data_IF_292681229392
#
_entry.id   IF_292681229392
#
_cell.length_a   1.000
_cell.length_b   1.000
_cell.length_c   1.000
_cell.angle_alpha   90.00
_cell.angle_beta   90.00
_cell.angle_gamma   90.00
#
_symmetry.space_group_name_H-M   'P 1'
#
loop_
_entity.id
_entity.type
_entity.pdbx_description
1 polymer ?
#
# COMPACT_ATOMS: atom_id res chain seq x y z
N UNK A 1 -47.10 -12.44 34.86
CA UNK A 1 -47.28 -11.20 33.90
C UNK A 1 -45.85 -10.69 33.59
N UNK A 2 -45.50 -11.12 32.66
CA UNK A 2 -43.87 -10.52 31.85
C UNK A 2 -43.25 -9.77 32.81
N UNK A 3 -41.98 -10.76 32.90
CA UNK A 3 -40.67 -10.12 33.24
C UNK A 3 -40.01 -9.95 31.63
N UNK A 4 -39.62 -8.71 31.04
CA UNK A 4 -39.27 -8.28 29.46
C UNK A 4 -37.93 -7.40 29.94
N UNK A 5 -37.09 -8.77 29.63
CA UNK A 5 -35.60 -8.58 28.89
C UNK A 5 -35.06 -6.90 29.07
N UNK A 6 -34.26 -6.34 29.54
CA UNK A 6 -33.41 -5.38 29.50
C UNK A 6 -31.64 -5.54 28.88
N UNK A 7 -31.64 -6.33 28.41
CA UNK A 7 -30.06 -7.35 28.05
C UNK A 7 -29.21 -6.50 26.59
N UNK A 8 -30.58 -6.62 25.66
CA UNK A 8 -30.44 -6.34 24.20
C UNK A 8 -29.48 -5.41 24.18
N UNK A 9 -29.45 -3.94 24.75
CA UNK A 9 -28.85 -2.58 23.80
C UNK A 9 -27.47 -2.05 24.53
N UNK A 10 -26.81 -3.39 25.83
CA UNK A 10 -25.79 -3.07 26.28
C UNK A 10 -24.65 -3.53 25.32
N UNK A 11 -25.04 -5.07 24.87
CA UNK A 11 -23.91 -6.36 23.99
C UNK A 11 -23.79 -5.09 22.37
N UNK A 12 -24.99 -4.33 22.17
CA UNK A 12 -24.26 -3.86 21.24
C UNK A 12 -23.61 -1.88 20.85
N UNK A 13 -23.67 -1.63 22.25
CA UNK A 13 -22.90 -0.28 22.53
C UNK A 13 -21.37 -1.02 22.65
N UNK A 14 -21.11 -2.35 23.31
CA UNK A 14 -20.15 -2.91 23.75
C UNK A 14 -19.53 -3.20 21.96
N UNK A 15 -20.39 -3.28 21.34
CA UNK A 15 -19.41 -4.36 19.79
C UNK A 15 -19.15 -2.95 18.73
N UNK A 16 -20.04 -2.14 19.00
CA UNK A 16 -19.93 -0.81 18.55
C UNK A 16 -18.59 0.27 19.34
N UNK A 17 -18.26 -0.14 20.51
CA UNK A 17 -17.27 0.52 21.45
C UNK A 17 -15.71 0.12 20.46
N UNK A 18 -16.04 -1.59 20.58
CA UNK A 18 -15.14 -2.02 20.30
C UNK A 18 -14.70 -1.83 18.83
N UNK A 19 -15.73 -1.94 17.68
CA UNK A 19 -15.65 -1.59 16.06
C UNK A 19 -14.84 -0.54 15.77
N UNK A 20 -15.69 0.55 16.71
CA UNK A 20 -15.01 2.31 16.54
C UNK A 20 -13.64 2.44 17.36
N UNK A 21 -13.09 1.17 18.06
CA UNK A 21 -12.04 1.35 18.60
C UNK A 21 -10.57 1.31 17.94
N UNK A 22 -11.46 -0.04 16.82
CA UNK A 22 -10.40 -0.62 16.00
C UNK A 22 -10.45 0.62 14.63
N UNK A 23 -11.11 1.14 14.58
CA UNK A 23 -11.31 2.16 12.96
C UNK A 23 -10.76 3.21 13.29
N UNK A 24 -9.88 3.28 14.42
CA UNK A 24 -9.37 4.65 14.92
C UNK A 24 -7.38 4.13 14.07
N UNK A 25 -7.53 4.33 12.54
CA UNK A 25 -5.82 4.05 12.34
C UNK A 25 -5.05 5.36 12.76
N UNK A 26 -4.10 5.09 13.41
CA UNK A 26 -3.19 6.09 13.77
C UNK A 26 -2.90 6.93 12.72
N UNK A 27 -2.89 7.74 11.93
CA UNK A 27 -3.35 8.80 11.16
C UNK A 27 -2.33 9.92 11.46
N UNK A 28 -0.83 9.52 11.86
CA UNK A 28 0.34 10.63 12.08
C UNK A 28 0.45 11.59 11.21
N UNK A 29 -0.51 12.46 11.01
CA UNK A 29 -0.24 13.73 10.25
C UNK A 29 1.23 14.25 10.83
N UNK A 30 2.01 14.48 10.54
CA UNK A 30 3.00 14.99 11.23
C UNK A 30 2.92 16.58 10.60
N UNK A 31 2.24 17.74 11.34
CA UNK A 31 2.61 19.13 10.97
C UNK A 31 4.05 19.98 11.55
N UNK A 32 4.18 20.44 10.70
CA UNK A 32 5.57 21.35 10.67
C UNK A 32 5.41 22.59 11.29
N UNK A 33 5.62 23.58 11.97
CA UNK A 33 6.26 25.09 11.71
C UNK A 33 7.35 25.40 12.15
N UNK A 34 7.84 26.60 11.86
CA UNK A 34 9.06 26.80 12.18
C UNK A 34 8.84 28.25 13.25
N UNK A 35 9.52 28.38 14.54
CA UNK A 35 9.24 29.47 15.05
C UNK A 35 10.77 29.74 15.60
N UNK A 36 10.86 31.01 15.31
CA UNK A 36 12.35 31.87 15.55
C UNK A 36 11.50 32.60 17.15
N UNK A 37 13.08 32.53 17.73
CA UNK A 37 12.38 33.95 18.75
C UNK A 37 13.79 35.22 18.81
N UNK A 38 13.63 36.06 19.25
CA UNK A 38 14.76 37.14 19.39
C UNK A 38 16.21 36.89 20.24
N UNK A 39 17.07 36.95 19.55
CA UNK A 39 18.61 36.47 20.48
C UNK A 39 18.94 37.56 21.82
N UNK A 40 18.90 36.42 22.80
CA UNK A 40 18.64 36.72 24.31
C UNK A 40 17.29 37.48 24.92
N UNK A 41 16.12 36.89 24.02
CA UNK A 41 15.08 37.25 25.11
C UNK A 41 14.21 36.42 24.17
N UNK A 42 13.43 35.12 24.67
CA UNK A 42 12.72 34.06 24.34
C UNK A 42 11.06 34.87 24.51
N UNK A 43 10.76 35.81 24.67
CA UNK A 43 9.41 36.48 25.01
C UNK A 43 8.73 36.81 23.77
N UNK A 44 10.00 37.46 22.75
CA UNK A 44 9.93 37.75 21.28
C UNK A 44 9.89 36.87 20.55
N UNK A 45 8.76 36.39 19.72
CA UNK A 45 8.68 35.24 18.58
C UNK A 45 8.17 35.96 17.34
N UNK A 46 8.57 35.17 16.29
CA UNK A 46 7.76 35.06 15.04
C UNK A 46 7.53 33.78 14.70
N UNK A 47 6.17 33.95 13.84
CA UNK A 47 6.04 32.19 13.95
C UNK A 47 5.81 32.15 12.77
N UNK A 48 5.94 31.17 11.67
CA UNK A 48 5.63 30.67 10.00
C UNK A 48 4.24 30.28 10.03
N UNK A 49 3.82 29.95 8.70
CA UNK A 49 2.31 29.11 8.34
C UNK A 49 2.78 27.37 8.95
N UNK A 50 1.53 26.68 8.84
CA UNK A 50 2.17 25.07 9.72
C UNK A 50 2.19 24.33 7.79
N UNK A 51 2.87 23.59 7.70
CA UNK A 51 3.08 22.48 6.90
C UNK A 51 2.97 21.44 6.99
N UNK A 52 1.97 20.71 6.37
CA UNK A 52 1.06 18.74 6.37
C UNK A 52 2.66 18.54 5.51
N UNK A 53 3.41 17.43 6.16
CA UNK A 53 3.83 16.53 5.67
C UNK A 53 2.73 15.44 5.27
N UNK A 54 2.87 15.54 3.90
CA UNK A 54 2.29 14.41 2.55
C UNK A 54 3.03 13.29 2.27
N UNK A 55 3.28 12.66 2.93
CA UNK A 55 4.25 11.13 2.39
C UNK A 55 3.33 10.93 1.39
N UNK A 56 4.01 11.38 0.24
CA UNK A 56 3.65 10.26 -0.78
C UNK A 56 4.11 8.91 -1.22
N UNK A 57 3.43 8.06 -0.96
CA UNK A 57 3.87 6.30 -1.63
C UNK A 57 5.10 6.55 -2.68
N UNK A 58 5.78 5.56 -3.05
CA UNK A 58 7.00 5.49 -3.47
C UNK A 58 6.26 4.31 -4.38
N UNK A 59 6.50 3.66 -5.44
CA UNK A 59 6.46 2.39 -6.04
C UNK A 59 7.47 2.44 -6.90
N UNK A 60 8.84 1.70 -6.85
CA UNK A 60 9.49 0.99 -7.67
C UNK A 60 9.14 -0.22 -8.25
N UNK A 61 8.60 0.12 -9.73
CA UNK A 61 8.53 -1.46 -10.34
C UNK A 61 9.68 -1.81 -11.31
N UNK A 62 10.44 -2.76 -10.69
CA UNK A 62 11.80 -3.71 -11.88
C UNK A 62 11.13 -3.83 -12.82
N UNK A 63 12.20 -3.97 -14.46
CA UNK A 63 11.80 -4.22 -15.53
C UNK A 63 12.07 -5.55 -15.74
N UNK A 64 12.86 -6.59 -14.67
CA UNK A 64 13.50 -8.02 -15.34
C UNK A 64 13.68 -8.34 -14.17
N UNK A 65 13.19 -9.76 -13.62
CA UNK A 65 13.68 -10.33 -12.94
C UNK A 65 13.87 -12.23 -13.60
N UNK A 66 14.47 -12.91 -12.77
CA UNK A 66 14.99 -14.16 -12.69
C UNK A 66 14.55 -15.66 -12.24
N UNK A 67 13.42 -16.47 -12.40
CA UNK A 67 13.21 -17.28 -11.50
C UNK A 67 13.70 -18.68 -11.42
N UNK A 68 15.38 -18.65 -11.40
CA UNK A 68 15.39 -19.77 -11.20
C UNK A 68 16.10 -20.59 -9.71
N UNK A 69 15.48 -19.70 -8.64
CA UNK A 69 16.01 -20.34 -7.56
C UNK A 69 16.66 -19.97 -6.50
N UNK A 70 17.55 -19.00 -7.53
CA UNK A 70 19.06 -18.26 -6.29
C UNK A 70 18.64 -17.58 -5.61
N UNK A 71 17.57 -17.31 -4.73
CA UNK A 71 16.83 -16.19 -4.23
C UNK A 71 17.38 -14.79 -4.64
N UNK A 72 17.91 -14.41 -5.87
CA UNK A 72 18.04 -13.19 -6.26
C UNK A 72 17.32 -12.89 -7.47
N UNK A 73 16.64 -11.84 -7.13
CA UNK A 73 15.30 -11.61 -8.21
C UNK A 73 14.63 -12.33 -8.74
N UNK A 74 13.85 -13.78 -8.24
CA UNK A 74 13.00 -15.08 -8.54
C UNK A 74 11.69 -14.02 -8.48
N UNK A 75 11.58 -13.09 -8.29
CA UNK A 75 10.07 -12.51 -7.99
C UNK A 75 9.87 -11.35 -8.64
N UNK A 76 8.54 -11.09 -9.15
CA UNK A 76 8.46 -9.74 -9.78
C UNK A 76 7.63 -9.39 -9.02
N UNK A 77 7.19 -7.69 -8.82
CA UNK A 77 6.53 -6.87 -7.79
C UNK A 77 6.79 -5.41 -8.05
N UNK A 78 6.12 -4.81 -7.72
CA UNK A 78 6.59 -3.59 -6.90
C UNK A 78 7.38 -4.16 -5.56
N UNK A 79 8.17 -2.40 -5.90
CA UNK A 79 8.99 -2.35 -4.35
C UNK A 79 8.64 -0.87 -3.78
N UNK A 80 8.19 -1.00 -2.80
CA UNK A 80 7.89 0.24 -1.89
C UNK A 80 6.65 -0.75 -1.02
N UNK A 81 6.08 1.28 -0.31
CA UNK A 81 5.19 0.71 0.65
C UNK A 81 3.89 1.79 0.89
N UNK A 82 3.22 1.58 1.82
CA UNK A 82 2.71 2.95 2.72
C UNK A 82 1.27 2.93 1.42
N UNK A 83 0.85 1.47 1.21
CA UNK A 83 -0.65 1.55 0.45
C UNK A 83 -1.27 1.18 1.11
N UNK A 84 -2.64 1.98 0.62
CA UNK A 84 -3.84 1.69 1.45
C UNK A 84 -5.17 0.24 0.55
N UNK A 85 -4.66 0.58 -0.83
CA UNK A 85 -5.04 -0.90 -2.19
C UNK A 85 -3.86 -0.85 -2.56
N UNK A 86 -3.77 -1.98 -3.21
CA UNK A 86 -3.14 -2.87 -4.20
C UNK A 86 -3.93 -3.31 -4.97
N UNK A 87 -3.61 -3.75 -6.50
CA UNK A 87 -3.59 -4.65 -7.66
C UNK A 87 -2.71 -4.81 -8.70
N UNK A 88 -2.52 -5.84 -8.83
CA UNK A 88 -1.44 -6.44 -9.85
C UNK A 88 -2.27 -7.36 -10.73
N UNK A 89 -1.83 -7.10 -12.37
CA UNK A 89 -2.14 -8.34 -13.17
C UNK A 89 -1.02 -8.26 -14.12
N UNK A 90 -0.77 -9.94 -14.48
CA UNK A 90 0.02 -9.93 -15.13
C UNK A 90 -0.79 -10.85 -16.63
N UNK A 91 0.30 -10.03 -17.82
CA UNK A 91 -0.83 -10.72 -19.15
C UNK A 91 0.54 -11.29 -19.70
N UNK A 92 0.16 -12.57 -21.04
CA UNK A 92 1.46 -12.90 -21.85
C UNK A 92 0.82 -11.93 -23.26
N UNK A 93 1.77 -12.07 -24.24
CA UNK A 93 1.89 -10.76 -25.77
C UNK A 93 0.20 -10.89 -26.13
N UNK A 94 -0.60 -12.11 -25.77
CA UNK A 94 -1.44 -12.43 -26.26
C UNK A 94 -2.72 -12.11 -25.37
N UNK A 95 -2.59 -11.10 -24.27
CA UNK A 95 -3.89 -10.83 -23.75
C UNK A 95 -4.60 -11.83 -22.61
N UNK A 96 -3.56 -12.98 -22.65
CA UNK A 96 -3.95 -14.36 -21.53
C UNK A 96 -3.52 -13.37 -20.24
N UNK A 97 -4.27 -13.56 -18.96
CA UNK A 97 -4.20 -13.23 -17.99
C UNK A 97 -3.40 -14.54 -17.15
N UNK A 98 -2.24 -14.26 -16.43
CA UNK A 98 -1.43 -15.30 -16.09
C UNK A 98 -1.55 -14.81 -14.93
N UNK A 99 -1.54 -14.07 -14.00
CA UNK A 99 -1.25 -13.84 -12.80
C UNK A 99 -2.12 -12.70 -12.28
N UNK A 100 -3.16 -12.73 -11.07
CA UNK A 100 -3.47 -11.92 -10.85
C UNK A 100 -3.28 -11.43 -9.07
N UNK A 101 -2.93 -10.72 -8.09
CA UNK A 101 -2.96 -10.71 -6.82
C UNK A 101 -3.64 -9.26 -6.48
N UNK A 102 -4.06 -9.29 -5.38
CA UNK A 102 -4.78 -7.74 -4.60
C UNK A 102 -3.95 -7.67 -3.14
N UNK A 103 -2.38 -8.20 -2.75
CA UNK A 103 -1.26 -8.35 -1.99
C UNK A 103 0.13 -8.16 -2.44
N UNK A 104 0.25 -7.62 -1.83
CA UNK A 104 1.62 -6.85 -2.54
C UNK A 104 2.60 -7.75 -2.09
N UNK A 105 2.41 -8.66 -0.64
CA UNK A 105 3.90 -9.62 -0.59
C UNK A 105 3.61 -10.81 -0.77
N UNK A 106 2.70 -10.75 -2.06
CA UNK A 106 2.58 -11.96 -3.12
C UNK A 106 2.99 -11.51 -4.65
N UNK A 107 3.98 -11.22 -4.29
CA UNK A 107 4.87 -11.20 -5.91
C UNK A 107 4.62 -12.22 -6.92
N UNK A 108 4.51 -12.25 -8.34
CA UNK A 108 4.78 -13.39 -9.22
C UNK A 108 5.82 -13.88 -9.17
N UNK A 109 5.74 -15.33 -9.26
CA UNK A 109 7.61 -16.41 -9.12
C UNK A 109 7.52 -16.76 -10.58
N UNK A 110 6.88 -15.67 -11.57
CA UNK A 110 7.13 -16.50 -12.77
C UNK A 110 6.80 -17.73 -13.59
N UNK A 111 5.56 -18.22 -12.86
CA UNK A 111 5.02 -19.42 -13.16
C UNK A 111 3.66 -18.99 -13.80
N UNK A 112 3.23 -20.06 -14.42
CA UNK A 112 1.60 -20.20 -14.50
C UNK A 112 1.61 -21.48 -14.83
N UNK A 113 0.37 -22.41 -14.63
CA UNK A 113 -0.06 -23.71 -14.13
C UNK A 113 0.60 -24.58 -13.61
N UNK A 114 1.50 -23.73 -12.71
CA UNK A 114 2.47 -24.65 -12.11
C UNK A 114 3.73 -25.16 -12.74
N UNK A 115 3.64 -24.64 -14.31
CA UNK A 115 4.99 -24.40 -14.88
C UNK A 115 6.22 -23.02 -15.40
N UNK A 116 7.16 -23.22 -14.90
CA UNK A 116 8.24 -21.43 -15.06
C UNK A 116 7.95 -21.14 -16.67
N UNK A 117 7.58 -19.86 -17.21
CA UNK A 117 6.75 -19.22 -18.26
C UNK A 117 8.10 -19.01 -18.90
N UNK A 118 8.09 -18.77 -20.34
CA UNK A 118 8.93 -19.08 -21.12
C UNK A 118 9.81 -17.82 -20.97
N UNK A 119 11.17 -17.56 -21.40
CA UNK A 119 11.83 -16.10 -21.25
C UNK A 119 11.47 -15.45 -22.16
N UNK A 120 10.59 -14.04 -21.93
CA UNK A 120 9.91 -13.47 -22.32
C UNK A 120 9.71 -11.68 -21.99
N UNK A 121 8.91 -11.04 -22.65
CA UNK A 121 8.48 -9.96 -22.23
C UNK A 121 6.75 -10.10 -21.92
N UNK A 122 6.31 -9.63 -20.59
CA UNK A 122 4.97 -9.89 -19.83
C UNK A 122 4.11 -8.66 -19.74
N UNK A 123 3.36 -8.40 -20.10
CA UNK A 123 2.85 -7.24 -19.87
C UNK A 123 1.94 -7.14 -18.14
N UNK A 124 2.17 -6.30 -17.53
CA UNK A 124 1.92 -5.84 -16.10
C UNK A 124 1.12 -4.67 -16.38
N UNK A 125 -0.07 -4.88 -15.31
CA UNK A 125 -0.87 -3.35 -14.96
C UNK A 125 -0.75 -3.44 -13.32
N UNK A 126 -0.87 -2.29 -12.77
CA UNK A 126 -0.46 -2.38 -11.52
C UNK A 126 -1.45 -1.03 -10.92
N UNK A 127 -2.36 -1.53 -10.04
CA UNK A 127 -2.98 -0.48 -9.44
C UNK A 127 -2.92 -0.26 -7.99
N UNK A 128 -2.28 0.97 -7.48
CA UNK A 128 -2.14 1.48 -6.00
C UNK A 128 -2.86 2.44 -5.22
N UNK A 129 -3.54 2.53 -4.42
CA UNK A 129 -3.61 3.45 -3.55
C UNK A 129 -2.87 3.86 -2.37
N UNK A 130 -2.23 5.17 -2.04
CA UNK A 130 -1.50 5.51 -0.67
C UNK A 130 -2.10 5.92 0.38
N UNK A 131 -1.40 6.09 1.72
CA UNK A 131 -2.27 6.64 2.85
C UNK A 131 -3.22 7.90 2.83
N UNK A 132 -2.60 8.83 2.08
CA UNK A 132 -3.08 10.38 1.75
C UNK A 132 -3.02 10.19 0.70
N UNK A 133 -4.14 10.64 -0.72
CA UNK A 133 -4.34 10.85 -1.66
C UNK A 133 -3.44 10.78 -3.08
N UNK A 134 -2.93 9.61 -2.26
CA UNK A 134 -1.99 9.05 -4.15
C UNK A 134 -2.83 7.97 -5.11
N UNK A 135 -2.84 8.25 -6.17
CA UNK A 135 -3.45 6.88 -6.99
C UNK A 135 -2.08 6.73 -8.37
N UNK A 136 -1.48 5.87 -8.02
CA UNK A 136 -0.64 4.86 -9.04
C UNK A 136 -1.35 3.99 -9.59
N UNK A 137 -1.58 4.20 -11.27
CA UNK A 137 -1.57 3.36 -12.17
C UNK A 137 -0.83 3.00 -13.49
N UNK A 138 -0.11 2.08 -12.97
CA UNK A 138 0.93 2.11 -14.49
C UNK A 138 1.08 0.61 -15.17
N UNK A 139 1.05 0.59 -16.14
CA UNK A 139 0.92 -0.40 -17.47
C UNK A 139 2.66 -0.23 -17.69
N UNK A 140 3.42 -0.93 -17.98
CA UNK A 140 4.43 -1.43 -18.75
C UNK A 140 4.56 -3.23 -19.22
N UNK A 141 6.05 -3.54 -19.33
CA UNK A 141 6.34 -4.94 -19.37
C UNK A 141 7.52 -5.21 -18.62
N UNK A 142 7.32 -6.60 -17.99
CA UNK A 142 8.36 -7.26 -17.50
C UNK A 142 9.16 -8.30 -18.04
N UNK A 143 10.38 -7.89 -18.47
CA UNK A 143 11.16 -9.71 -19.07
C UNK A 143 11.48 -10.70 -17.83
N UNK A 144 11.33 -11.86 -18.36
CA UNK A 144 11.50 -13.11 -17.78
C UNK A 144 12.66 -13.62 -18.04
N UNK A 145 13.72 -13.69 -17.42
CA UNK A 145 15.02 -14.23 -17.76
C UNK A 145 15.63 -15.72 -16.82
N UNK A 146 15.62 -16.86 -17.60
CA UNK A 146 15.97 -18.06 -17.06
C UNK A 146 17.00 -18.89 -17.53
#
# INVERSE_FOLDING_TARGET
MNRMNYILPLVLAMQCLIVSVYAQTLQTTTEYRVVAYKSGDLSVSSTSNTVENILYFDLHIPNTFTPNGDELNDTFGPIGGRLSSYSMLIFNKWGQLLYETDDIDSPWDGTYEGEVVQSDSYVYKIFATGTKQGVVSKIGTVTVLL
#
